data_IF_412074883734
#
_entry.id   IF_412074883734
#
_cell.length_a   1.000
_cell.length_b   1.000
_cell.length_c   1.000
_cell.angle_alpha   90.00
_cell.angle_beta   90.00
_cell.angle_gamma   90.00
#
_symmetry.space_group_name_H-M   'P 1'
#
loop_
_entity.id
_entity.type
_entity.pdbx_description
1 polymer ?
#
# COMPACT_ATOMS: atom_id res chain seq x y z
N UNK A 1 16.82 40.50 -53.04
CA UNK A 1 15.48 41.00 -51.33
C UNK A 1 14.77 39.59 -51.40
N UNK A 2 15.37 38.77 -50.56
CA UNK A 2 14.32 37.28 -50.11
C UNK A 2 14.18 37.63 -48.64
N UNK A 3 12.93 37.17 -48.28
CA UNK A 3 13.02 37.11 -46.97
C UNK A 3 12.37 35.69 -46.05
N UNK A 4 13.63 35.62 -45.18
CA UNK A 4 13.69 34.54 -44.15
C UNK A 4 12.33 35.03 -43.31
N UNK A 5 11.32 34.02 -43.80
CA UNK A 5 10.04 33.15 -42.60
C UNK A 5 11.11 32.56 -41.23
N UNK A 6 10.34 33.06 -40.50
CA UNK A 6 11.30 32.21 -38.90
C UNK A 6 9.50 31.75 -38.73
N UNK A 7 9.38 30.39 -38.84
CA UNK A 7 8.07 29.77 -37.64
C UNK A 7 8.38 29.17 -36.63
N UNK A 8 7.71 29.96 -35.81
CA UNK A 8 7.56 29.59 -34.26
C UNK A 8 6.33 29.00 -34.30
N UNK A 9 6.78 27.53 -33.71
CA UNK A 9 6.01 26.76 -33.68
C UNK A 9 5.30 26.80 -32.05
N UNK A 10 4.63 27.66 -31.84
CA UNK A 10 3.67 27.00 -30.25
C UNK A 10 3.66 25.96 -30.29
N UNK A 11 4.49 24.65 -29.35
CA UNK A 11 3.81 23.30 -28.99
C UNK A 11 2.98 23.81 -27.71
N UNK A 12 1.54 23.87 -27.67
CA UNK A 12 0.47 23.52 -26.71
C UNK A 12 0.87 22.36 -25.35
N UNK A 13 1.94 22.43 -24.48
CA UNK A 13 1.99 21.28 -23.42
C UNK A 13 0.69 21.03 -22.47
N UNK A 14 -0.11 20.19 -23.06
CA UNK A 14 -1.34 19.41 -22.72
C UNK A 14 -0.78 19.01 -21.07
N UNK A 15 -0.80 19.24 -20.02
CA UNK A 15 -0.55 18.62 -18.68
C UNK A 15 -1.50 18.23 -18.30
N UNK A 16 -1.48 16.83 -18.78
CA UNK A 16 -2.63 15.74 -18.28
C UNK A 16 -1.98 15.11 -16.97
N UNK A 17 -2.05 15.58 -16.31
CA UNK A 17 -1.95 15.32 -14.73
C UNK A 17 -3.19 14.90 -14.16
N UNK A 18 -3.71 13.56 -14.41
CA UNK A 18 -4.80 13.03 -13.41
C UNK A 18 -3.79 12.35 -12.57
N UNK A 19 -3.68 12.66 -11.90
CA UNK A 19 -3.36 12.15 -10.03
C UNK A 19 -4.31 10.83 -10.22
N UNK A 20 -4.01 9.58 -10.47
CA UNK A 20 -4.75 8.59 -10.07
C UNK A 20 -4.80 8.12 -8.58
N UNK A 21 -5.96 7.75 -8.19
CA UNK A 21 -5.81 7.78 -6.97
C UNK A 21 -5.48 6.10 -6.56
N UNK A 22 -4.77 6.13 -6.63
CA UNK A 22 -4.11 4.20 -6.38
C UNK A 22 -4.41 3.92 -4.83
N UNK A 23 -5.56 2.93 -4.50
CA UNK A 23 -5.65 2.31 -3.65
C UNK A 23 -4.82 1.62 -3.22
N UNK A 24 -3.55 1.32 -2.15
CA UNK A 24 -2.70 1.03 -1.64
C UNK A 24 -3.41 -0.82 -1.39
N UNK A 25 -2.56 -1.71 -2.63
CA UNK A 25 -3.10 -3.01 -2.37
C UNK A 25 -2.10 -3.86 -1.59
N UNK A 26 -2.57 -5.06 -1.18
CA UNK A 26 -1.62 -5.67 -0.31
C UNK A 26 -1.70 -6.72 -1.39
N UNK A 27 -0.64 -7.37 -1.41
CA UNK A 27 -0.09 -8.38 -1.92
C UNK A 27 -0.04 -9.29 -0.99
N UNK A 28 -0.87 -10.29 -0.78
CA UNK A 28 -0.53 -11.55 0.05
C UNK A 28 -0.73 -12.85 -0.80
N UNK A 29 0.64 -12.95 0.09
CA UNK A 29 1.52 -14.48 -0.09
C UNK A 29 1.30 -15.53 1.12
N UNK A 30 1.52 -16.99 0.82
CA UNK A 30 1.34 -17.54 2.08
C UNK A 30 2.61 -17.32 2.98
N UNK A 31 2.23 -17.21 3.56
CA UNK A 31 3.29 -16.99 5.45
C UNK A 31 4.99 -17.76 5.07
N UNK A 32 5.67 -17.65 5.39
CA UNK A 32 7.02 -18.10 5.50
C UNK A 32 6.65 -19.45 6.62
N UNK A 33 7.11 -21.01 6.03
CA UNK A 33 6.63 -21.63 6.51
C UNK A 33 7.75 -21.32 8.41
N UNK A 34 6.88 -22.49 9.27
CA UNK A 34 7.01 -22.41 10.45
C UNK A 34 7.00 -20.97 11.25
N UNK A 35 6.42 -20.07 10.90
CA UNK A 35 6.35 -18.68 11.45
C UNK A 35 4.97 -19.22 12.07
N UNK A 36 3.90 -19.58 11.93
CA UNK A 36 2.81 -20.17 12.58
C UNK A 36 2.61 -21.54 12.65
N UNK A 37 2.20 -21.95 14.07
CA UNK A 37 1.68 -23.41 14.62
C UNK A 37 0.13 -23.55 14.10
N UNK A 38 -0.05 -23.46 13.23
CA UNK A 38 -1.35 -23.80 13.00
C UNK A 38 -1.72 -24.56 11.58
N UNK A 39 -2.78 -25.19 11.56
CA UNK A 39 -3.64 -26.17 10.28
C UNK A 39 -4.07 -25.30 9.40
N UNK A 40 -4.26 -23.80 9.66
CA UNK A 40 -5.30 -22.78 8.87
C UNK A 40 -4.38 -22.59 7.96
N UNK A 41 -4.87 -21.53 6.70
CA UNK A 41 -4.33 -21.29 6.02
C UNK A 41 -3.84 -19.80 6.18
N UNK A 42 -2.98 -19.56 6.23
CA UNK A 42 -2.35 -18.52 6.30
C UNK A 42 -1.51 -17.53 5.69
N UNK A 43 -2.28 -16.09 5.65
CA UNK A 43 -1.26 -15.03 4.41
C UNK A 43 -0.50 -14.10 5.28
N UNK A 44 0.05 -13.64 4.33
CA UNK A 44 1.02 -12.41 5.24
C UNK A 44 1.22 -11.17 3.87
N UNK A 45 1.28 -9.88 4.14
CA UNK A 45 1.22 -9.17 2.86
C UNK A 45 1.89 -7.60 3.91
N UNK A 46 2.46 -6.97 3.27
CA UNK A 46 2.66 -5.37 3.75
C UNK A 46 1.70 -4.55 3.30
N UNK A 47 1.28 -3.45 4.14
CA UNK A 47 0.76 -2.71 3.90
C UNK A 47 1.54 -1.07 4.10
N UNK A 48 1.81 -0.84 2.57
CA UNK A 48 3.19 0.77 2.88
C UNK A 48 2.42 1.59 3.14
N UNK A 49 2.43 2.63 4.09
CA UNK A 49 1.74 3.78 4.31
C UNK A 49 2.87 5.18 4.87
N UNK A 50 2.56 6.17 4.20
CA UNK A 50 3.07 7.77 4.68
C UNK A 50 3.65 7.68 6.12
N UNK A 51 4.70 8.39 6.15
CA UNK A 51 4.94 8.17 7.47
C UNK A 51 4.17 9.28 8.44
N UNK A 52 3.98 10.39 7.35
CA UNK A 52 3.32 11.55 7.94
C UNK A 52 1.91 11.80 7.04
N UNK A 53 0.85 11.92 7.35
CA UNK A 53 -0.72 11.96 6.57
C UNK A 53 -0.61 13.36 6.27
N UNK A 54 -0.04 14.68 6.96
CA UNK A 54 -0.21 16.08 6.80
C UNK A 54 -0.93 16.62 5.69
N UNK A 55 -0.16 15.61 4.48
CA UNK A 55 -0.27 16.35 2.79
C UNK A 55 0.40 17.83 2.25
N UNK A 56 1.56 17.66 3.28
CA UNK A 56 2.71 18.66 2.39
C UNK A 56 3.79 18.67 1.46
N UNK A 57 4.45 19.22 0.50
CA UNK A 57 5.23 18.57 -0.10
C UNK A 57 6.13 17.83 0.10
N UNK A 58 6.70 18.15 1.56
CA UNK A 58 7.48 17.28 2.16
C UNK A 58 7.12 15.53 2.70
N UNK A 59 5.99 15.88 3.25
CA UNK A 59 4.80 14.77 2.55
C UNK A 59 4.77 13.69 1.78
N UNK A 60 5.04 14.33 0.94
CA UNK A 60 5.03 14.35 -0.89
C UNK A 60 6.08 13.52 -0.95
N UNK A 61 7.10 13.80 -0.39
CA UNK A 61 8.39 13.28 -1.04
C UNK A 61 9.05 12.52 0.54
N UNK A 62 8.15 11.91 1.15
CA UNK A 62 7.63 11.41 2.57
C UNK A 62 8.21 9.91 3.09
N UNK A 63 8.62 9.78 3.72
CA UNK A 63 9.97 8.30 4.16
C UNK A 63 7.92 7.16 4.51
N UNK A 64 7.92 6.49 4.24
CA UNK A 64 7.04 5.34 3.93
C UNK A 64 7.19 4.50 5.24
N UNK A 65 6.41 3.60 5.93
CA UNK A 65 6.62 2.16 7.07
C UNK A 65 5.70 1.59 6.54
N UNK A 66 6.22 0.28 6.46
CA UNK A 66 5.61 -0.77 6.01
C UNK A 66 4.76 -1.61 6.99
N UNK A 67 3.45 -1.54 7.59
CA UNK A 67 2.36 -2.20 8.35
C UNK A 67 2.67 -3.86 7.69
N UNK A 68 2.87 -4.50 8.77
CA UNK A 68 2.85 -6.33 8.39
C UNK A 68 2.02 -6.87 8.70
N UNK A 69 1.05 -7.04 8.41
CA UNK A 69 0.08 -8.23 8.17
C UNK A 69 -0.26 -9.42 8.17
N UNK A 70 -0.99 -9.72 9.15
CA UNK A 70 -1.41 -11.56 8.62
C UNK A 70 -2.79 -11.91 8.50
N UNK A 71 -3.19 -12.62 7.77
CA UNK A 71 -4.17 -12.89 7.46
C UNK A 71 -4.41 -14.28 7.64
N UNK A 72 -5.84 -15.03 8.61
CA UNK A 72 -6.26 -16.43 8.21
C UNK A 72 -7.56 -16.33 7.15
N UNK A 73 -7.44 -16.93 6.30
CA UNK A 73 -8.30 -17.60 5.82
C UNK A 73 -9.96 -17.79 6.05
N UNK A 74 -11.21 -17.35 6.03
CA UNK A 74 -12.16 -18.18 6.27
C UNK A 74 -12.44 -18.97 6.27
N UNK A 75 -12.28 -20.54 6.71
CA UNK A 75 -12.29 -21.79 7.11
C UNK A 75 -14.11 -22.37 5.71
N UNK A 76 -15.06 -21.66 6.09
CA UNK A 76 -16.38 -21.50 5.54
C UNK A 76 -16.31 -20.36 4.49
N UNK A 77 -16.43 -20.82 3.13
CA UNK A 77 -16.81 -19.39 2.26
C UNK A 77 -18.40 -19.86 1.70
N UNK A 78 -18.80 -18.63 1.31
CA UNK A 78 -17.73 -17.65 0.86
C UNK A 78 -17.67 -16.57 1.99
N UNK A 79 -16.64 -16.09 1.99
CA UNK A 79 -15.87 -15.32 3.65
C UNK A 79 -17.32 -13.83 3.49
N UNK A 80 -17.61 -13.39 4.14
CA UNK A 80 -18.50 -12.19 4.65
C UNK A 80 -17.93 -10.68 4.62
N UNK A 81 -16.52 -11.08 4.40
CA UNK A 81 -15.73 -9.59 5.57
C UNK A 81 -14.68 -10.07 5.95
N UNK A 82 -13.73 -9.01 6.71
CA UNK A 82 -12.26 -9.44 7.40
C UNK A 82 -12.78 -9.16 9.02
N UNK A 83 -12.37 -9.43 9.62
CA UNK A 83 -12.49 -9.06 11.35
C UNK A 83 -11.10 -8.68 11.67
N UNK A 84 -10.81 -7.77 11.85
CA UNK A 84 -9.56 -7.01 12.33
C UNK A 84 -9.29 -6.44 14.08
N UNK A 85 -8.35 -6.99 14.14
CA UNK A 85 -8.24 -7.70 15.49
C UNK A 85 -6.61 -6.36 15.77
N UNK A 86 -6.68 -6.00 17.12
CA UNK A 86 -6.16 -5.27 17.41
C UNK A 86 -5.63 -6.04 19.20
N UNK A 87 -4.55 -6.12 19.92
CA UNK A 87 -4.71 -7.20 21.29
C UNK A 87 -3.98 -6.25 22.38
N UNK A 88 -3.74 -4.54 21.70
CA UNK A 88 -3.62 -3.64 22.69
C UNK A 88 -2.02 -3.66 23.33
N UNK A 89 -1.48 -3.06 24.75
CA UNK A 89 -0.01 -3.42 25.20
C UNK A 89 0.97 -2.25 24.10
N UNK A 90 0.44 -1.25 23.67
CA UNK A 90 1.19 -0.53 22.37
C UNK A 90 2.65 -0.72 22.84
N UNK A 91 3.26 -1.34 21.44
CA UNK A 91 4.30 -1.83 20.60
C UNK A 91 4.33 -3.55 20.79
N UNK A 92 3.71 -4.32 21.46
CA UNK A 92 3.50 -5.62 21.01
C UNK A 92 3.04 -5.73 19.38
N UNK A 93 3.70 -6.75 18.79
CA UNK A 93 3.36 -7.14 17.85
C UNK A 93 2.08 -8.19 17.70
N UNK A 94 0.45 -7.88 16.47
CA UNK A 94 0.10 -8.89 16.86
C UNK A 94 0.40 -10.43 15.64
N UNK A 95 1.02 -9.99 15.21
CA UNK A 95 2.01 -11.10 13.62
C UNK A 95 2.70 -11.92 14.68
N UNK A 96 3.77 -11.50 15.84
CA UNK A 96 4.51 -12.72 16.46
C UNK A 96 4.22 -12.31 17.53
N UNK A 97 2.73 -11.92 18.33
CA UNK A 97 2.31 -12.18 19.39
C UNK A 97 1.96 -13.91 19.64
N UNK A 98 2.61 -14.41 20.38
CA UNK A 98 1.99 -15.69 20.92
C UNK A 98 0.70 -15.73 21.50
N UNK A 99 -0.03 -16.10 20.84
CA UNK A 99 -1.66 -16.86 21.24
C UNK A 99 -1.45 -18.13 22.19
#
# INVERSE_FOLDING_TARGET
MTFRTLSLSITCLAWTGLAACTRPKIDWVPCPADEFDTKLEVHCGNLTVPLDYTGTAESAKGSTIDLQLVKVLAPTQPSRGSIQMNFGGPGSPARRGTV
#
